data_IF_030259957812
#
_entry.id   IF_030259957812
#
_cell.length_a   1.000
_cell.length_b   1.000
_cell.length_c   1.000
_cell.angle_alpha   90.00
_cell.angle_beta   90.00
_cell.angle_gamma   90.00
#
_symmetry.space_group_name_H-M   'P 1'
#
loop_
_entity.id
_entity.type
_entity.pdbx_description
1 polymer ?
#
# COMPACT_ATOMS: atom_id res chain seq x y z
N UNK A 1 -17.82 -43.27 -68.98
CA UNK A 1 -17.22 -44.81 -68.59
C UNK A 1 -16.03 -44.41 -68.84
N UNK A 2 -15.54 -45.31 -67.50
CA UNK A 2 -14.26 -46.30 -67.38
C UNK A 2 -12.73 -44.80 -67.33
N UNK A 3 -12.06 -44.76 -66.51
CA UNK A 3 -12.06 -45.34 -64.84
C UNK A 3 -10.22 -45.07 -64.74
N UNK A 4 -10.20 -44.76 -63.48
CA UNK A 4 -8.89 -45.12 -62.47
C UNK A 4 -7.41 -45.21 -63.02
N UNK A 5 -6.46 -44.31 -62.25
CA UNK A 5 -6.10 -44.49 -60.94
C UNK A 5 -4.43 -45.32 -61.06
N UNK A 6 -3.81 -45.26 -60.26
CA UNK A 6 -1.95 -45.96 -60.46
C UNK A 6 -0.99 -45.24 -60.55
N UNK A 7 -0.04 -44.71 -59.58
CA UNK A 7 0.58 -45.19 -58.46
C UNK A 7 1.59 -46.23 -60.11
N UNK A 8 3.10 -45.85 -58.83
CA UNK A 8 3.87 -46.12 -57.29
C UNK A 8 5.48 -46.07 -57.75
N UNK A 9 6.09 -45.36 -56.86
CA UNK A 9 7.37 -45.71 -56.61
C UNK A 9 8.38 -45.63 -57.96
N UNK A 10 10.07 -45.37 -57.34
CA UNK A 10 10.65 -45.55 -56.31
C UNK A 10 12.27 -44.41 -56.23
N UNK A 11 12.61 -44.56 -54.96
CA UNK A 11 14.23 -44.30 -54.83
C UNK A 11 14.29 -43.21 -53.71
N UNK A 12 15.47 -43.52 -53.31
CA UNK A 12 15.84 -44.26 -52.17
C UNK A 12 17.08 -43.74 -50.92
N UNK A 13 17.37 -44.44 -50.69
CA UNK A 13 18.72 -44.37 -49.80
C UNK A 13 18.31 -44.15 -48.27
N UNK A 14 18.53 -45.33 -47.30
CA UNK A 14 18.93 -45.22 -45.57
C UNK A 14 19.76 -44.09 -45.62
N UNK A 15 20.02 -43.83 -44.46
CA UNK A 15 21.06 -43.23 -43.42
C UNK A 15 20.66 -42.50 -42.18
N UNK A 16 20.42 -43.58 -41.35
CA UNK A 16 21.45 -43.46 -40.12
C UNK A 16 21.59 -42.19 -39.42
N UNK A 17 21.68 -42.00 -37.82
CA UNK A 17 21.89 -41.60 -36.75
C UNK A 17 21.94 -39.88 -36.73
N UNK A 18 21.05 -39.56 -35.68
CA UNK A 18 20.95 -38.43 -35.39
C UNK A 18 19.96 -38.22 -34.44
N UNK A 19 19.41 -38.76 -33.44
CA UNK A 19 18.81 -38.29 -32.60
C UNK A 19 19.00 -37.07 -31.55
N UNK A 20 18.99 -36.06 -32.15
CA UNK A 20 19.01 -34.86 -31.38
C UNK A 20 17.86 -34.40 -30.74
N UNK A 21 18.26 -34.95 -29.05
CA UNK A 21 17.38 -34.34 -28.53
C UNK A 21 17.62 -33.24 -27.89
N UNK A 22 16.77 -32.23 -28.88
CA UNK A 22 16.87 -31.08 -28.85
C UNK A 22 16.36 -30.42 -27.16
N UNK A 23 17.37 -30.84 -26.09
CA UNK A 23 17.06 -30.25 -24.84
C UNK A 23 16.54 -28.96 -25.41
N UNK A 24 15.37 -28.38 -25.15
CA UNK A 24 15.17 -27.13 -24.66
C UNK A 24 15.18 -26.71 -23.69
N UNK A 25 16.26 -26.27 -22.85
CA UNK A 25 16.76 -26.04 -21.83
C UNK A 25 15.88 -24.13 -22.00
N UNK A 26 14.68 -24.29 -20.90
CA UNK A 26 13.83 -23.41 -20.98
C UNK A 26 13.99 -21.64 -21.34
N UNK A 27 13.51 -21.02 -21.17
CA UNK A 27 13.44 -19.58 -21.15
C UNK A 27 13.40 -20.11 -19.44
N UNK A 28 14.40 -19.62 -18.91
CA UNK A 28 14.92 -19.48 -17.72
C UNK A 28 13.42 -19.13 -16.55
N UNK A 29 13.32 -19.54 -15.84
CA UNK A 29 12.33 -18.66 -14.56
C UNK A 29 12.80 -17.17 -14.72
N UNK A 30 12.70 -16.35 -15.56
CA UNK A 30 13.31 -14.91 -15.11
C UNK A 30 11.93 -14.58 -14.47
N UNK A 31 10.68 -14.95 -13.77
CA UNK A 31 10.39 -14.58 -12.47
C UNK A 31 12.13 -14.03 -12.00
N UNK A 32 12.82 -13.27 -12.28
CA UNK A 32 13.96 -12.72 -12.02
C UNK A 32 13.48 -12.77 -10.13
N UNK A 33 13.82 -12.91 -9.15
CA UNK A 33 13.98 -13.02 -7.76
C UNK A 33 13.25 -11.67 -7.53
N UNK A 34 11.58 -11.81 -7.17
CA UNK A 34 11.48 -10.78 -5.57
C UNK A 34 13.09 -10.96 -4.66
N UNK A 35 14.03 -9.68 -5.08
CA UNK A 35 14.72 -9.16 -4.27
C UNK A 35 13.94 -8.49 -3.02
N UNK A 36 14.36 -9.15 -2.14
CA UNK A 36 13.75 -8.74 -0.65
C UNK A 36 13.60 -7.20 -0.13
N UNK A 37 13.17 -6.60 -1.14
CA UNK A 37 13.06 -4.76 -1.16
C UNK A 37 12.04 -4.15 0.20
N UNK A 38 10.97 -5.49 0.55
CA UNK A 38 10.27 -5.41 1.61
C UNK A 38 10.98 -4.41 2.58
N UNK A 39 12.17 -4.28 2.73
CA UNK A 39 13.25 -3.85 3.54
C UNK A 39 13.89 -2.56 3.90
N UNK A 40 13.72 -2.06 2.98
CA UNK A 40 14.62 -0.77 2.65
C UNK A 40 13.94 -0.23 4.44
N UNK A 41 14.65 0.25 4.93
CA UNK A 41 15.17 1.31 6.28
C UNK A 41 14.46 2.63 5.53
N UNK A 42 13.00 2.94 6.19
CA UNK A 42 12.60 4.25 5.46
C UNK A 42 13.31 5.23 6.99
N UNK A 43 13.72 6.27 6.16
CA UNK A 43 14.62 7.54 6.99
C UNK A 43 13.40 8.22 7.96
N UNK A 44 13.23 8.11 9.09
CA UNK A 44 12.51 9.46 9.55
C UNK A 44 13.52 10.21 10.87
N UNK A 45 12.93 11.46 9.94
CA UNK A 45 13.11 12.85 11.38
C UNK A 45 12.90 12.43 12.87
N UNK A 46 13.65 12.95 13.77
CA UNK A 46 13.20 13.19 14.90
C UNK A 46 12.26 13.59 15.40
N UNK A 47 11.01 13.55 14.42
CA UNK A 47 9.80 14.04 14.67
C UNK A 47 8.94 13.01 14.33
N UNK A 48 9.40 12.29 13.57
CA UNK A 48 8.78 10.71 13.15
C UNK A 48 8.33 11.11 11.97
N UNK A 49 8.15 12.24 11.17
CA UNK A 49 8.28 12.53 9.77
C UNK A 49 8.92 11.52 8.64
N UNK A 50 8.51 11.16 7.79
CA UNK A 50 9.50 10.72 6.40
C UNK A 50 9.32 11.43 5.48
N UNK A 51 10.16 10.81 4.44
CA UNK A 51 9.58 11.04 3.12
C UNK A 51 9.97 9.46 2.20
N UNK A 52 9.23 9.46 1.18
CA UNK A 52 9.65 8.44 0.12
C UNK A 52 9.88 7.28 0.34
N UNK A 53 8.69 6.39 1.51
CA UNK A 53 9.36 5.11 1.95
C UNK A 53 8.99 3.94 1.20
N UNK A 54 8.45 4.51 0.09
CA UNK A 54 8.46 3.44 -0.99
C UNK A 54 9.46 3.45 -1.89
N UNK A 55 9.86 4.28 -2.23
CA UNK A 55 10.92 4.56 -3.43
C UNK A 55 12.47 3.67 -3.76
N UNK A 56 12.35 2.55 -4.86
CA UNK A 56 12.94 2.06 -5.47
C UNK A 56 14.31 3.42 -5.44
N UNK A 57 15.83 2.84 -5.31
CA UNK A 57 16.52 3.89 -5.62
C UNK A 57 16.60 3.98 -7.18
N UNK A 58 15.91 4.61 -7.79
CA UNK A 58 16.18 4.66 -9.10
C UNK A 58 14.65 4.97 -10.06
N UNK A 59 13.69 4.57 -9.33
CA UNK A 59 12.17 4.83 -9.73
C UNK A 59 12.03 5.95 -9.34
N UNK A 60 12.30 7.27 -9.84
CA UNK A 60 11.33 8.58 -9.45
C UNK A 60 10.12 8.68 -9.79
N UNK A 61 9.29 8.33 -9.35
CA UNK A 61 8.27 8.85 -10.25
C UNK A 61 6.37 8.12 -9.74
N UNK A 62 6.78 6.63 -9.73
CA UNK A 62 5.65 5.79 -9.44
C UNK A 62 4.69 5.67 -7.96
N UNK A 63 5.23 5.77 -7.14
CA UNK A 63 4.71 5.21 -5.81
C UNK A 63 5.39 6.18 -4.72
N UNK A 64 4.97 7.17 -4.00
CA UNK A 64 5.60 8.05 -3.10
C UNK A 64 4.81 7.90 -1.86
N UNK A 65 5.42 7.28 -1.19
CA UNK A 65 4.99 7.23 0.29
C UNK A 65 5.72 8.51 1.62
N UNK A 66 5.10 9.30 2.37
CA UNK A 66 5.03 10.16 3.09
C UNK A 66 4.25 10.58 4.35
N UNK A 67 5.09 10.82 5.72
CA UNK A 67 4.60 10.94 6.87
C UNK A 67 4.66 12.61 7.44
N UNK A 68 3.70 13.13 7.71
CA UNK A 68 4.15 14.46 8.58
C UNK A 68 4.70 13.95 9.59
N UNK A 69 4.81 15.12 10.15
CA UNK A 69 5.29 15.37 11.82
C UNK A 69 4.57 13.99 12.71
N UNK A 70 4.58 13.83 13.71
CA UNK A 70 3.13 12.94 14.93
C UNK A 70 3.18 14.25 15.04
N UNK A 71 1.52 13.70 16.05
CA UNK A 71 1.15 14.81 16.52
C UNK A 71 0.77 13.42 18.00
N UNK A 72 1.24 14.24 19.32
CA UNK A 72 0.39 14.00 20.74
C UNK A 72 -1.40 14.15 20.38
N UNK A 73 -1.96 13.32 20.78
CA UNK A 73 -3.28 13.66 20.98
C UNK A 73 -3.87 13.55 22.73
N UNK A 74 -2.76 13.27 23.42
CA UNK A 74 -3.86 13.07 25.11
C UNK A 74 -3.59 11.92 24.81
N UNK A 75 -4.07 11.34 26.50
CA UNK A 75 -4.48 10.30 26.87
C UNK A 75 -3.74 8.88 26.02
N UNK A 76 -2.66 9.09 25.98
CA UNK A 76 -1.65 7.76 25.49
C UNK A 76 -1.99 7.63 24.03
N UNK A 77 -2.82 8.52 23.40
CA UNK A 77 -3.18 8.63 21.65
C UNK A 77 -2.06 9.50 20.96
N UNK A 78 -1.61 8.78 19.95
CA UNK A 78 -0.35 9.76 18.88
C UNK A 78 -1.37 9.23 17.98
N UNK A 79 -0.93 10.63 16.72
CA UNK A 79 -1.37 10.61 14.97
C UNK A 79 0.00 11.15 14.18
N UNK A 80 -0.42 10.40 13.15
CA UNK A 80 0.09 10.65 12.35
C UNK A 80 -0.71 10.94 10.57
N UNK A 81 -0.50 11.94 10.06
CA UNK A 81 -0.98 12.17 8.46
C UNK A 81 -0.04 11.52 7.71
N UNK A 82 -0.96 10.42 6.89
CA UNK A 82 -0.01 9.81 5.71
C UNK A 82 -0.40 10.08 4.07
N UNK A 83 0.65 10.43 3.54
CA UNK A 83 0.33 11.01 2.19
C UNK A 83 1.39 9.79 1.04
N UNK A 84 0.10 9.33 0.30
CA UNK A 84 0.34 8.36 -0.62
C UNK A 84 0.10 8.55 -2.00
N UNK A 85 1.15 8.76 -2.55
CA UNK A 85 0.92 9.85 -4.57
C UNK A 85 1.22 8.41 -5.18
N UNK A 86 0.47 7.99 -5.87
CA UNK A 86 0.22 6.84 -6.76
C UNK A 86 -0.03 6.98 -8.14
N UNK A 87 0.83 7.50 -8.82
CA UNK A 87 0.38 8.20 -10.51
C UNK A 87 -0.22 9.06 -9.76
N UNK A 88 -1.27 9.81 -10.76
CA UNK A 88 -2.20 11.28 -10.71
C UNK A 88 -3.21 11.06 -9.38
N UNK A 89 -2.86 9.50 -8.60
CA UNK A 89 -3.91 9.60 -7.56
C UNK A 89 -3.13 10.25 -6.47
N UNK A 90 -3.58 10.93 -5.02
CA UNK A 90 -3.03 11.27 -3.84
C UNK A 90 -4.73 10.55 -2.87
N UNK A 91 -3.61 9.84 -2.13
CA UNK A 91 -4.50 9.07 -1.00
C UNK A 91 -4.07 9.95 0.20
N UNK A 92 -4.53 10.36 1.33
CA UNK A 92 -4.12 10.29 2.41
C UNK A 92 -4.88 9.27 3.74
N UNK A 93 -3.84 8.94 4.30
CA UNK A 93 -4.56 8.60 5.62
C UNK A 93 -4.09 8.90 7.25
N UNK A 94 -5.02 9.30 8.09
CA UNK A 94 -4.86 8.77 9.45
C UNK A 94 -4.29 8.05 10.21
N UNK A 95 -3.03 7.88 10.38
CA UNK A 95 -3.26 6.80 11.52
C UNK A 95 -3.00 6.78 12.60
N UNK A 96 -3.82 6.52 13.55
CA UNK A 96 -3.94 6.84 15.07
C UNK A 96 -3.40 5.62 15.75
N UNK A 97 -3.02 5.69 16.71
CA UNK A 97 -2.26 4.41 17.75
C UNK A 97 -2.47 5.29 19.48
N UNK A 98 -3.01 3.94 19.77
CA UNK A 98 -3.05 3.66 20.87
C UNK A 98 -1.51 3.54 22.05
N UNK A 99 -1.01 4.43 22.26
CA UNK A 99 0.66 3.88 23.03
C UNK A 99 0.05 3.11 24.07
N UNK A 100 -1.00 3.06 25.02
CA UNK A 100 -1.37 2.47 25.97
C UNK A 100 -1.69 0.38 25.67
N UNK A 101 -2.69 0.32 24.65
CA UNK A 101 -2.39 -1.11 24.73
C UNK A 101 -2.19 -1.67 23.18
N UNK A 102 -1.14 -0.87 22.36
CA UNK A 102 -0.69 -0.79 21.31
C UNK A 102 -1.34 -1.18 19.81
N UNK A 103 -2.45 -1.07 19.66
CA UNK A 103 -3.62 -0.88 18.76
C UNK A 103 -3.62 0.16 17.87
N UNK A 104 -3.61 0.02 16.44
CA UNK A 104 -3.94 1.53 15.82
C UNK A 104 -5.06 1.24 14.93
N UNK A 105 -5.80 2.46 14.08
CA UNK A 105 -6.37 2.31 12.93
C UNK A 105 -5.82 3.20 11.90
N UNK A 106 -6.16 2.74 10.59
CA UNK A 106 -5.44 4.03 9.79
C UNK A 106 -6.44 4.32 9.24
N UNK A 107 -7.08 5.23 9.11
CA UNK A 107 -8.62 6.00 8.26
C UNK A 107 -8.01 6.78 6.94
N UNK A 108 -8.63 5.92 5.44
CA UNK A 108 -8.52 6.38 4.74
C UNK A 108 -9.69 8.06 4.58
N UNK A 109 -8.68 9.32 3.96
CA UNK A 109 -9.32 10.37 3.60
C UNK A 109 -10.58 9.95 2.25
N UNK A 110 -11.50 10.40 2.39
CA UNK A 110 -12.47 10.68 1.21
C UNK A 110 -12.36 11.30 -0.20
N UNK A 111 -12.90 11.26 -1.03
CA UNK A 111 -13.03 12.25 -2.68
C UNK A 111 -13.67 13.48 -1.90
N UNK A 112 -13.12 14.22 -2.14
CA UNK A 112 -13.85 15.82 -2.02
C UNK A 112 -15.28 15.87 -3.24
N UNK A 113 -15.82 16.65 -2.56
CA UNK A 113 -17.52 16.81 -3.55
C UNK A 113 -17.35 17.30 -4.41
N UNK A 114 -17.75 16.71 -5.80
CA UNK A 114 -18.04 17.10 -6.76
C UNK A 114 -18.44 18.60 -6.69
N UNK A 115 -18.14 19.71 -6.84
CA UNK A 115 -18.87 21.14 -6.87
C UNK A 115 -19.05 21.24 -8.52
N UNK A 116 -20.66 21.46 -9.01
CA UNK A 116 -21.12 21.58 -10.12
C UNK A 116 -20.31 23.10 -10.52
N UNK A 117 -19.61 23.26 -12.10
CA UNK A 117 -19.12 23.89 -12.38
C UNK A 117 -17.57 24.87 -12.17
N UNK A 118 -17.10 23.63 -11.14
CA UNK A 118 -15.45 23.89 -10.97
C UNK A 118 -14.77 22.98 -12.33
N UNK A 119 -14.10 23.97 -12.67
CA UNK A 119 -13.15 23.27 -13.64
C UNK A 119 -12.11 22.28 -12.73
N UNK A 120 -12.73 21.11 -13.29
CA UNK A 120 -11.68 19.52 -12.79
C UNK A 120 -10.83 19.82 -13.95
N UNK A 121 -9.72 20.22 -13.10
CA UNK A 121 -8.25 20.02 -14.00
C UNK A 121 -7.94 18.59 -14.11
N UNK A 122 -8.17 17.99 -15.38
CA UNK A 122 -8.05 16.39 -16.03
C UNK A 122 -7.27 15.58 -15.01
N UNK A 123 -7.64 14.75 -14.24
CA UNK A 123 -6.74 13.43 -13.99
C UNK A 123 -6.04 13.34 -12.95
N UNK A 124 -5.94 14.00 -12.17
CA UNK A 124 -5.80 13.61 -10.52
C UNK A 124 -6.91 13.50 -9.64
N UNK A 125 -7.20 12.09 -9.32
CA UNK A 125 -8.27 11.80 -7.99
C UNK A 125 -7.35 11.68 -6.77
N UNK A 126 -7.98 12.64 -5.25
CA UNK A 126 -7.42 12.65 -4.89
C UNK A 126 -8.66 12.57 -3.59
N UNK A 127 -8.08 11.97 -2.27
CA UNK A 127 -8.94 11.47 -1.50
C UNK A 127 -8.03 11.66 0.30
N UNK A 128 -8.85 12.76 0.75
CA UNK A 128 -8.15 13.99 1.95
C UNK A 128 -8.75 13.78 2.89
N UNK A 129 -8.04 13.48 4.02
CA UNK A 129 -8.67 13.09 5.56
C UNK A 129 -9.01 14.34 5.62
N UNK A 130 -9.29 15.77 5.31
CA UNK A 130 -9.87 16.46 5.84
C UNK A 130 -11.36 16.54 5.40
N UNK A 131 -11.96 15.28 4.12
CA UNK A 131 -13.38 15.14 3.93
C UNK A 131 -13.87 14.34 5.44
N UNK A 132 -12.94 13.79 6.01
CA UNK A 132 -13.30 13.07 7.05
C UNK A 132 -13.17 13.34 8.81
N UNK A 133 -12.24 14.62 8.69
CA UNK A 133 -12.54 14.87 10.03
C UNK A 133 -13.39 16.17 9.95
N UNK A 134 -13.98 16.69 11.25
CA UNK A 134 -14.33 17.82 11.35
C UNK A 134 -13.36 19.12 11.11
N UNK A 135 -13.93 20.25 10.68
CA UNK A 135 -15.46 20.60 10.37
C UNK A 135 -16.25 19.91 8.86
N UNK A 136 -15.43 19.29 8.35
CA UNK A 136 -16.18 18.43 7.26
C UNK A 136 -16.20 17.36 6.96
N UNK A 137 -16.09 16.79 7.98
CA UNK A 137 -16.44 15.54 8.19
C UNK A 137 -17.17 15.27 9.14
N UNK A 138 -17.60 13.78 9.45
CA UNK A 138 -18.21 13.65 10.90
C UNK A 138 -17.21 12.92 12.17
N UNK A 139 -16.12 12.19 11.81
CA UNK A 139 -15.03 12.11 12.94
C UNK A 139 -14.26 13.28 13.36
N UNK A 140 -14.30 13.47 14.85
CA UNK A 140 -13.27 13.78 15.65
C UNK A 140 -12.26 12.82 16.24
N UNK A 141 -10.78 13.37 16.25
CA UNK A 141 -9.99 12.93 16.85
C UNK A 141 -9.13 13.45 17.63
N UNK A 142 -9.33 13.58 19.10
CA UNK A 142 -8.65 13.98 20.33
C UNK A 142 -8.69 13.35 21.44
N UNK A 143 -7.87 13.42 22.70
CA UNK A 143 -7.34 12.85 23.42
C UNK A 143 -8.42 11.72 24.25
N UNK A 144 -9.88 12.32 24.21
CA UNK A 144 -10.93 11.51 23.86
C UNK A 144 -11.38 10.20 23.56
N UNK A 145 -10.94 10.48 22.24
CA UNK A 145 -11.06 9.21 21.70
C UNK A 145 -10.30 7.87 22.07
N UNK A 146 -11.01 6.49 21.26
CA UNK A 146 -10.44 5.55 22.18
C UNK A 146 -10.29 4.46 19.67
N UNK A 147 -9.31 3.64 20.32
CA UNK A 147 -9.17 2.63 18.67
C UNK A 147 -10.68 2.30 18.62
N UNK A 148 -11.49 2.18 19.08
CA UNK A 148 -12.65 1.31 19.24
C UNK A 148 -13.84 2.65 18.79
N UNK A 149 -14.00 3.72 19.61
CA UNK A 149 -14.39 4.61 19.27
C UNK A 149 -14.49 5.30 17.80
N UNK A 150 -13.24 5.16 17.45
CA UNK A 150 -12.81 5.55 16.13
C UNK A 150 -13.42 4.93 14.83
N UNK A 151 -13.29 3.56 15.85
CA UNK A 151 -13.67 2.03 14.43
C UNK A 151 -15.14 2.49 14.66
N UNK A 152 -15.93 2.48 15.67
CA UNK A 152 -17.56 2.44 15.45
C UNK A 152 -17.81 3.53 14.62
N UNK A 153 -17.03 4.90 14.40
CA UNK A 153 -17.60 5.93 14.40
C UNK A 153 -17.34 6.04 12.69
N UNK A 154 -15.97 5.16 12.24
CA UNK A 154 -15.73 4.64 10.76
C UNK A 154 -16.72 4.01 10.25
N UNK A 155 -17.40 3.14 11.18
CA UNK A 155 -18.13 2.19 10.41
C UNK A 155 -19.63 2.64 10.36
N UNK A 156 -19.98 3.50 11.70
CA UNK A 156 -21.38 4.84 11.49
C UNK A 156 -21.52 5.58 10.28
N UNK A 157 -20.20 5.97 9.46
CA UNK A 157 -20.05 6.85 8.34
C UNK A 157 -19.51 6.18 6.95
N UNK A 158 -19.44 4.88 7.26
CA UNK A 158 -19.35 3.63 5.56
C UNK A 158 -17.97 4.25 5.41
N UNK A 159 -16.81 4.92 6.11
CA UNK A 159 -15.78 5.21 6.09
C UNK A 159 -14.30 3.96 5.83
N UNK A 160 -13.50 3.64 5.18
CA UNK A 160 -12.16 3.09 4.46
C UNK A 160 -11.26 3.19 5.82
N UNK A 161 -11.21 1.95 6.27
CA UNK A 161 -10.35 1.82 7.75
C UNK A 161 -9.53 0.30 7.39
N UNK A 162 -8.41 0.28 8.15
CA UNK A 162 -7.80 -1.03 8.80
C UNK A 162 -7.20 -0.64 10.28
N UNK A 163 -7.57 -1.87 10.88
CA UNK A 163 -6.85 -1.76 12.31
C UNK A 163 -6.03 -2.61 12.26
N UNK A 164 -4.84 -3.00 13.44
CA UNK A 164 -3.85 -3.86 13.51
C UNK A 164 -3.81 -4.90 13.91
N UNK A 165 -3.63 -5.93 13.01
CA UNK A 165 -3.80 -7.16 13.69
C UNK A 165 -4.99 -8.13 13.53
N UNK A 166 -5.76 -7.59 12.55
CA UNK A 166 -7.17 -8.10 12.35
C UNK A 166 -7.03 -9.34 10.75
N UNK A 167 -7.88 -10.17 10.80
CA UNK A 167 -7.51 -11.32 10.13
C UNK A 167 -7.85 -10.93 8.77
N UNK A 168 -6.37 -11.49 8.25
CA UNK A 168 -6.54 -10.78 6.12
C UNK A 168 -5.52 -9.40 6.36
N UNK A 169 -5.09 -8.88 6.72
CA UNK A 169 -4.72 -7.58 6.39
C UNK A 169 -3.31 -7.24 5.72
N UNK A 170 -3.40 -6.92 4.89
CA UNK A 170 -1.72 -6.66 4.34
C UNK A 170 -1.74 -5.02 4.99
N UNK A 171 -1.42 -4.78 5.28
CA UNK A 171 -0.73 -3.45 6.52
C UNK A 171 0.21 -3.13 5.40
N UNK A 172 0.63 -2.14 4.85
CA UNK A 172 1.83 -1.86 3.86
C UNK A 172 2.95 -1.59 4.77
N UNK A 173 4.17 -1.72 4.55
CA UNK A 173 5.38 -1.34 5.70
C UNK A 173 5.16 -0.37 6.10
N UNK A 174 5.04 0.99 5.42
CA UNK A 174 4.78 2.34 5.80
C UNK A 174 3.57 2.12 7.13
N UNK A 175 2.67 1.56 7.22
CA UNK A 175 1.75 1.59 8.07
C UNK A 175 1.54 0.91 9.18
N UNK A 176 3.04 -0.12 9.29
CA UNK A 176 3.99 -0.84 10.70
C UNK A 176 4.53 0.29 11.43
N UNK A 177 5.10 1.06 10.67
CA UNK A 177 6.10 1.53 11.40
C UNK A 177 5.53 3.34 12.08
N UNK A 178 4.86 3.62 12.28
CA UNK A 178 4.17 4.51 12.83
C UNK A 178 4.25 4.52 14.51
N UNK A 179 3.50 3.61 14.70
CA UNK A 179 3.42 3.44 16.11
C UNK A 179 4.13 3.30 16.86
N UNK A 180 5.51 2.88 17.02
CA UNK A 180 6.33 2.14 18.04
C UNK A 180 7.31 3.32 18.29
N UNK A 181 7.72 4.33 17.36
CA UNK A 181 8.28 5.64 17.05
C UNK A 181 7.79 6.76 17.69
N UNK A 182 6.43 6.65 17.39
CA UNK A 182 5.47 7.73 17.55
C UNK A 182 4.95 7.32 19.08
N UNK A 183 5.28 6.77 19.31
CA UNK A 183 5.03 5.97 21.16
C UNK A 183 6.31 6.44 22.02
N UNK A 184 7.37 5.67 21.25
CA UNK A 184 8.62 6.19 22.21
C UNK A 184 8.79 7.65 22.05
N UNK A 185 8.45 8.74 20.65
CA UNK A 185 8.43 10.03 21.05
C UNK A 185 7.76 10.42 22.35
N UNK A 186 6.30 10.33 22.50
CA UNK A 186 5.28 10.98 23.42
C UNK A 186 5.26 10.68 24.99
N UNK A 187 5.91 9.06 24.62
CA UNK A 187 4.95 7.83 25.56
C UNK A 187 6.14 7.02 25.99
N UNK A 188 7.34 7.38 25.98
CA UNK A 188 8.78 6.07 26.25
C UNK A 188 8.22 5.23 27.10
N UNK A 189 7.69 5.05 28.38
CA UNK A 189 7.53 3.87 29.07
C UNK A 189 6.51 2.98 28.93
N UNK A 190 5.52 3.62 27.98
CA UNK A 190 4.27 2.75 27.36
C UNK A 190 4.25 1.50 26.93
N UNK A 191 3.72 0.34 27.04
CA UNK A 191 3.66 -0.84 25.88
C UNK A 191 3.40 -0.61 24.85
N UNK A 192 3.00 0.42 24.00
CA UNK A 192 3.24 0.51 22.71
C UNK A 192 4.06 1.66 22.00
N UNK A 193 4.91 1.57 23.42
CA UNK A 193 6.60 2.45 22.92
C UNK A 193 8.27 0.79 22.66
N UNK A 194 7.23 -0.28 22.98
CA UNK A 194 8.36 -1.37 23.38
C UNK A 194 8.22 -2.57 22.38
#
# INVERSE_FOLDING_TARGET
MVTTAAQIKTAGRAAMLGVVVFLSAGPAAACSFLTDRWNNLIAFSADGSFVNADSEPGEYGRDTVSGAPVADLGNGLVSQLVREKSGCRVTQYLVVTSCLDGKAISLRGEAPPIVPNTPVIAGVSAYLVEEILAPRGKIRVDGSASIESLTAAAEANDLRYVIKGSEGDRWAPWQHYPMRRACKLFYPGSPGSK
#
